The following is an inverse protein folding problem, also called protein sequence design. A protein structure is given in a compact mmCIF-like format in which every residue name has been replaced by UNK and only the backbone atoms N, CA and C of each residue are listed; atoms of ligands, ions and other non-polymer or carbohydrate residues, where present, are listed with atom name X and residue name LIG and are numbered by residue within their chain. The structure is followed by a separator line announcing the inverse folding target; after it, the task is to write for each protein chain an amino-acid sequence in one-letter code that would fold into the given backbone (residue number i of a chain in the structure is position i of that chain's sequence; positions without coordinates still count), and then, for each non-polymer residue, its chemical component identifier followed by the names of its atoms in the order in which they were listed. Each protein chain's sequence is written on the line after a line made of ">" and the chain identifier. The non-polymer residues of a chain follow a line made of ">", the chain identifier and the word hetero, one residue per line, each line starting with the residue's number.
data_IF_457838724295
#
_entry.id   IF_457838724295
#
_cell.length_a   1.000
_cell.length_b   1.000
_cell.length_c   1.000
_cell.angle_alpha   90.00
_cell.angle_beta   90.00
_cell.angle_gamma   90.00
#
_symmetry.space_group_name_H-M   'P 1'
#
loop_
_entity.id
_entity.type
_entity.pdbx_description
1 polymer ?
#
# COMPACT_ATOMS: atom_id res chain seq x y z
N UNK A 1 -3.57 2.18 8.18
CA UNK A 1 -2.63 1.07 7.48
C UNK A 1 -0.57 1.17 8.17
N UNK A 2 -0.68 1.16 9.10
CA UNK A 2 0.70 1.43 9.60
C UNK A 2 1.30 0.06 8.55
N UNK A 3 2.51 0.31 8.49
CA UNK A 3 3.46 -1.02 7.79
C UNK A 3 4.99 -0.84 7.91
N UNK A 4 5.02 -1.03 9.45
CA UNK A 4 6.71 -1.45 9.74
C UNK A 4 6.70 -2.29 9.27
N UNK A 5 8.38 -2.21 8.44
CA UNK A 5 9.24 -3.07 7.67
C UNK A 5 10.41 -2.78 8.91
N UNK A 6 10.82 -4.29 9.23
CA UNK A 6 12.03 -4.40 10.24
C UNK A 6 12.98 -3.92 9.02
N UNK A 7 14.39 -3.87 9.39
CA UNK A 7 15.36 -3.59 8.62
C UNK A 7 16.35 -4.17 8.18
N UNK A 8 16.23 -5.96 8.49
CA UNK A 8 17.01 -6.86 7.59
C UNK A 8 15.63 -8.18 7.23
N UNK A 9 14.80 -8.05 7.41
CA UNK A 9 13.56 -9.04 6.62
C UNK A 9 12.80 -7.86 6.33
N UNK A 10 13.24 -7.69 4.50
CA UNK A 10 12.20 -7.08 3.41
C UNK A 10 10.85 -7.51 2.88
N UNK A 11 10.64 -8.49 3.54
CA UNK A 11 9.52 -9.21 3.43
C UNK A 11 8.41 -8.75 4.16
N UNK A 12 7.07 -8.27 3.59
CA UNK A 12 5.91 -8.27 4.63
C UNK A 12 4.96 -8.77 4.12
N UNK A 13 4.81 -9.99 5.63
CA UNK A 13 3.61 -10.81 5.30
C UNK A 13 2.70 -10.46 6.41
N UNK A 14 1.67 -10.46 5.50
CA UNK A 14 0.26 -10.16 6.39
C UNK A 14 0.07 -11.35 7.48
N UNK A 15 0.49 -11.32 8.58
CA UNK A 15 0.44 -12.92 9.33
C UNK A 15 -1.40 -12.33 10.68
N UNK A 16 -1.90 -12.67 9.86
CA UNK A 16 -3.21 -13.30 10.48
C UNK A 16 -3.89 -14.82 10.28
N UNK A 17 -3.21 -15.63 10.56
CA UNK A 17 -4.31 -17.21 10.17
C UNK A 17 -4.59 -17.52 11.31
N UNK A 18 -5.95 -17.54 11.09
CA UNK A 18 -7.26 -17.88 11.64
C UNK A 18 -7.05 -19.59 11.15
N UNK A 19 -7.35 -20.57 12.15
CA UNK A 19 -7.09 -22.22 11.58
C UNK A 19 -8.75 -22.55 11.23
N UNK A 20 -9.01 -22.75 10.03
CA UNK A 20 -9.74 -23.52 9.43
C UNK A 20 -10.06 -23.23 7.70
N UNK A 21 -9.42 -23.96 6.97
CA UNK A 21 -10.17 -24.43 5.74
C UNK A 21 -10.35 -23.64 4.42
N UNK A 22 -9.89 -23.47 3.48
CA UNK A 22 -9.74 -22.92 1.95
C UNK A 22 -11.25 -22.85 1.88
N UNK A 23 -11.29 -21.36 1.83
CA UNK A 23 -12.42 -20.90 0.64
C UNK A 23 -11.74 -19.61 1.18
N UNK A 24 -11.65 -18.52 -0.46
CA UNK A 24 -11.94 -16.90 0.08
C UNK A 24 -13.48 -16.51 0.16
N UNK A 25 -12.92 -16.04 1.67
CA UNK A 25 -14.05 -15.49 2.32
C UNK A 25 -13.98 -14.88 3.45
N UNK A 26 -13.36 -13.39 2.91
CA UNK A 26 -13.90 -12.22 3.97
C UNK A 26 -13.25 -11.18 3.98
N UNK A 27 -13.78 -10.20 3.10
CA UNK A 27 -13.05 -8.75 2.77
C UNK A 27 -11.36 -8.42 2.96
N UNK A 28 -10.66 -9.53 2.88
CA UNK A 28 -9.22 -9.21 2.66
C UNK A 28 -9.03 -9.79 1.62
N UNK A 29 -8.04 -8.64 0.64
CA UNK A 29 -7.21 -9.19 -0.11
C UNK A 29 -5.81 -9.72 0.52
N UNK A 30 -5.26 -10.52 -0.17
CA UNK A 30 -3.74 -10.78 0.74
C UNK A 30 -2.90 -10.53 -1.04
N UNK A 31 -1.74 -10.02 -0.52
CA UNK A 31 -1.05 -9.17 -1.37
C UNK A 31 0.63 -9.66 -0.98
N UNK A 32 1.50 -9.86 -1.69
CA UNK A 32 2.67 -9.90 -1.41
C UNK A 32 4.08 -9.06 -2.01
N UNK A 33 3.96 -7.80 -1.29
CA UNK A 33 4.69 -6.72 -1.45
C UNK A 33 5.91 -6.69 -1.16
N UNK A 34 7.15 -6.30 -1.74
CA UNK A 34 8.91 -5.91 -1.78
C UNK A 34 8.89 -4.62 -2.21
N UNK A 35 10.11 -4.33 -1.46
CA UNK A 35 10.61 -2.81 -1.71
C UNK A 35 11.51 -2.62 -3.23
N UNK A 36 10.92 -1.99 -4.13
CA UNK A 36 11.86 -1.93 -5.52
C UNK A 36 13.00 -0.66 -5.22
N UNK A 37 12.31 0.14 -4.52
CA UNK A 37 13.18 1.22 -4.20
C UNK A 37 12.82 1.90 -2.77
N UNK A 38 13.75 2.38 -2.13
CA UNK A 38 13.69 3.81 -1.32
C UNK A 38 14.73 4.88 -1.12
N UNK A 39 14.47 5.81 -1.42
CA UNK A 39 14.97 7.47 -1.44
C UNK A 39 14.32 7.91 -0.33
N UNK A 40 14.76 8.17 1.29
CA UNK A 40 14.32 8.64 2.12
C UNK A 40 13.90 9.94 2.37
N UNK A 41 12.79 10.26 2.32
CA UNK A 41 12.10 11.76 2.50
C UNK A 41 11.45 12.16 0.89
N UNK A 42 11.91 11.04 0.01
CA UNK A 42 11.26 11.56 -1.70
C UNK A 42 10.17 10.43 -1.87
N UNK A 43 10.72 9.04 -2.28
CA UNK A 43 10.07 8.26 -3.18
C UNK A 43 9.86 7.03 -2.02
N UNK A 44 9.18 6.31 -2.52
CA UNK A 44 9.20 4.68 -2.06
C UNK A 44 8.48 3.93 -3.51
N UNK A 45 9.19 2.68 -3.85
CA UNK A 45 8.54 2.03 -5.12
C UNK A 45 8.48 0.43 -4.73
N UNK A 46 7.00 0.31 -4.72
CA UNK A 46 6.92 -1.02 -4.32
C UNK A 46 6.65 -1.87 -5.34
N UNK A 47 7.07 -3.42 -5.76
CA UNK A 47 6.28 -4.15 -6.51
C UNK A 47 5.69 -5.02 -5.84
N UNK A 48 3.95 -5.42 -6.36
CA UNK A 48 2.79 -5.95 -5.42
C UNK A 48 2.40 -6.86 -6.30
N UNK A 49 2.50 -8.67 -5.81
CA UNK A 49 1.55 -9.15 -6.22
C UNK A 49 0.65 -10.06 -5.34
N UNK A 50 -0.27 -10.58 -6.19
CA UNK A 50 -1.89 -10.53 -5.05
C UNK A 50 -1.54 -12.11 -5.37
N UNK A 51 -1.80 -12.62 -4.30
CA UNK A 51 -2.14 -13.70 -3.82
C UNK A 51 -3.52 -14.37 -4.15
N UNK A 52 -3.41 -15.18 -5.97
CA UNK A 52 -4.98 -15.53 -6.41
C UNK A 52 -4.05 -16.14 -8.06
N UNK A 53 -5.18 -17.24 -7.47
CA UNK A 53 -5.23 -18.69 -8.50
C UNK A 53 -5.97 -18.24 -9.90
N UNK A 54 -6.71 -16.48 -9.54
CA UNK A 54 -7.15 -16.34 -11.35
C UNK A 54 -6.40 -15.29 -12.03
N UNK A 55 -6.09 -16.18 -13.29
CA UNK A 55 -5.21 -15.14 -13.97
C UNK A 55 -5.28 -13.63 -14.21
N UNK A 56 -6.64 -13.09 -13.89
CA UNK A 56 -6.77 -11.90 -14.19
C UNK A 56 -6.39 -10.57 -13.02
N UNK A 57 -5.77 -11.33 -12.01
CA UNK A 57 -5.48 -10.47 -10.93
C UNK A 57 -3.60 -11.12 -11.19
N UNK A 58 -3.51 -11.96 -12.07
CA UNK A 58 -1.83 -11.96 -11.99
C UNK A 58 -0.41 -11.18 -13.01
N UNK A 59 0.38 -10.78 -12.09
CA UNK A 59 1.33 -10.08 -12.92
C UNK A 59 1.39 -8.82 -11.61
N UNK A 60 2.88 -8.35 -11.75
CA UNK A 60 3.30 -7.47 -10.77
C UNK A 60 2.70 -5.82 -10.92
N UNK A 61 2.36 -5.30 -10.34
CA UNK A 61 2.08 -4.12 -10.21
C UNK A 61 3.28 -3.19 -9.47
N UNK A 62 3.66 -2.20 -9.95
CA UNK A 62 4.13 -1.33 -9.29
C UNK A 62 3.77 0.02 -7.95
N UNK A 63 3.39 0.00 -7.44
CA UNK A 63 3.19 0.93 -6.65
C UNK A 63 4.48 2.52 -6.23
N UNK A 64 4.15 3.34 -6.68
CA UNK A 64 5.18 4.55 -6.54
C UNK A 64 4.47 5.80 -5.47
N UNK A 65 4.66 5.56 -4.36
CA UNK A 65 4.62 6.75 -3.52
C UNK A 65 5.75 7.95 -3.74
N UNK A 66 5.06 9.25 -3.72
CA UNK A 66 6.49 10.26 -4.55
C UNK A 66 6.07 11.35 -3.14
N UNK A 67 7.14 11.88 -1.93
CA UNK A 67 7.50 13.42 -1.17
C UNK A 67 7.58 13.67 -1.74
N UNK A 68 7.04 15.54 -1.69
CA UNK A 68 7.56 16.99 -2.43
C UNK A 68 7.05 17.49 -1.31
N UNK A 69 8.25 18.18 -0.89
CA UNK A 69 7.93 19.60 -0.10
C UNK A 69 7.40 20.69 -0.97
N UNK A 70 6.17 21.67 -0.49
CA UNK A 70 5.62 22.48 -1.04
C UNK A 70 5.09 23.69 0.29
N UNK A 71 5.71 24.48 0.38
CA UNK A 71 5.55 25.85 0.61
C UNK A 71 5.48 25.78 2.47
N UNK A 72 4.70 25.85 3.32
CA UNK A 72 4.54 25.06 4.56
C UNK A 72 4.27 23.19 4.34
N UNK A 73 4.03 22.72 3.54
CA UNK A 73 3.51 21.30 3.81
C UNK A 73 4.36 20.54 2.83
N UNK A 74 3.63 18.99 2.98
CA UNK A 74 3.87 18.26 1.99
C UNK A 74 2.95 17.53 1.00
N UNK A 75 3.25 17.68 -0.76
CA UNK A 75 2.83 17.00 -1.57
C UNK A 75 3.10 15.49 -1.47
N UNK A 76 1.63 14.65 -1.08
CA UNK A 76 1.99 13.25 -1.48
C UNK A 76 1.14 12.78 -2.66
N UNK A 77 2.17 11.69 -3.47
CA UNK A 77 1.74 11.55 -4.81
C UNK A 77 1.49 9.84 -5.02
N UNK A 78 0.64 9.34 -5.43
CA UNK A 78 0.56 7.91 -5.25
C UNK A 78 0.48 7.53 -7.13
N UNK A 79 1.25 6.47 -7.20
CA UNK A 79 0.41 6.30 -8.93
C UNK A 79 0.98 4.56 -8.95
N UNK A 80 0.10 3.61 -9.56
CA UNK A 80 0.02 2.47 -9.72
C UNK A 80 0.10 2.12 -11.23
N UNK A 81 1.36 1.36 -11.58
CA UNK A 81 1.21 1.07 -12.98
C UNK A 81 1.36 -0.59 -12.95
N UNK A 82 1.33 -1.07 -14.08
CA UNK A 82 0.90 -2.32 -13.96
C UNK A 82 0.24 -3.46 -13.74
N UNK A 83 -0.93 -2.28 -13.04
CA UNK A 83 -2.46 -2.46 -12.39
C UNK A 83 -2.93 -4.32 -13.20
N UNK A 84 -3.30 -5.33 -12.54
CA UNK A 84 -3.79 -6.76 -12.77
C UNK A 84 -5.39 -6.44 -13.62
N UNK A 85 -5.60 -6.73 -14.68
CA UNK A 85 -6.73 -6.73 -15.62
C UNK A 85 -8.28 -7.17 -14.60
N UNK A 86 -7.57 -7.92 -13.65
CA UNK A 86 -8.77 -8.26 -12.49
C UNK A 86 -9.59 -7.24 -11.39
N UNK A 87 -8.46 -6.08 -11.28
CA UNK A 87 -8.71 -4.46 -10.51
C UNK A 87 -9.32 -3.70 -11.36
N UNK A 88 -10.47 -3.42 -10.85
CA UNK A 88 -11.30 -2.38 -11.11
C UNK A 88 -10.44 -1.05 -10.96
N UNK A 89 -10.15 -0.27 -12.26
CA UNK A 89 -9.82 0.88 -12.41
C UNK A 89 -10.44 2.16 -10.92
N UNK A 90 -11.66 1.84 -11.01
CA UNK A 90 -12.79 3.27 -10.52
C UNK A 90 -12.45 2.68 -9.07
N UNK A 91 -12.84 1.45 -8.41
CA UNK A 91 -12.29 1.23 -7.39
C UNK A 91 -11.66 0.43 -6.71
N UNK A 92 -10.26 0.73 -7.12
CA UNK A 92 -8.73 0.89 -6.84
C UNK A 92 -8.73 3.09 -6.65
N UNK A 93 -8.62 3.54 -8.12
CA UNK A 93 -8.97 4.90 -7.19
C UNK A 93 -9.57 5.79 -5.83
N UNK A 94 -10.74 4.77 -5.88
CA UNK A 94 -11.49 5.44 -4.93
C UNK A 94 -10.85 4.72 -3.46
N UNK A 95 -10.21 3.35 -3.61
CA UNK A 95 -9.48 2.98 -1.77
C UNK A 95 -8.65 3.66 -1.83
N UNK A 96 -7.13 4.40 -3.18
CA UNK A 96 -6.51 4.82 -2.77
C UNK A 96 -6.58 6.43 -1.81
N UNK A 97 -7.73 7.25 -2.85
CA UNK A 97 -8.24 8.73 -2.51
C UNK A 97 -8.86 8.32 -1.21
N UNK A 98 -9.56 7.09 -0.64
CA UNK A 98 -9.90 6.96 0.90
C UNK A 98 -8.41 6.78 1.77
N UNK A 99 -7.52 5.85 1.48
CA UNK A 99 -5.92 5.80 2.17
C UNK A 99 -5.56 7.47 2.36
N UNK A 100 -5.15 7.82 1.34
CA UNK A 100 -4.55 9.56 1.23
C UNK A 100 -5.08 10.50 2.29
N UNK A 101 -6.58 10.19 2.38
CA UNK A 101 -7.37 11.08 3.46
C UNK A 101 -7.31 10.18 4.51
N UNK A 102 -7.16 8.95 4.92
CA UNK A 102 -7.33 8.56 6.24
C UNK A 102 -5.26 8.55 6.65
N UNK A 103 -4.57 9.18 5.49
CA UNK A 103 -3.08 9.21 6.16
C UNK A 103 -3.58 11.01 6.22
N UNK A 104 -3.68 11.88 5.69
CA UNK A 104 -3.88 13.12 6.17
C UNK A 104 -4.73 13.61 7.27
N UNK A 105 -5.35 12.42 7.83
CA UNK A 105 -6.70 12.35 9.10
C UNK A 105 -5.61 12.36 10.28
N UNK A 106 -4.36 10.73 9.86
CA UNK A 106 -3.57 10.57 10.76
C UNK A 106 -2.46 11.59 11.48
N UNK A 107 -1.46 12.26 10.49
CA UNK A 107 -1.39 13.08 10.40
C UNK A 107 -1.49 14.43 11.19
N UNK A 108 -3.23 15.14 10.77
CA UNK A 108 -3.66 15.96 11.43
C UNK A 108 -3.50 15.82 13.08
N UNK A 109 -3.72 14.60 13.39
CA UNK A 109 -3.63 14.06 15.07
C UNK A 109 -2.51 14.22 15.02
N UNK A 110 -1.45 13.79 14.97
CA UNK A 110 0.06 14.01 15.39
C UNK A 110 0.18 15.25 15.81
N UNK A 111 -0.37 16.19 14.91
CA UNK A 111 0.46 18.14 15.20
C UNK A 111 -0.43 18.15 16.67
N UNK A 112 -0.93 17.16 17.29
CA UNK A 112 -1.26 17.71 19.25
C UNK A 112 0.52 18.24 19.69
N UNK A 113 0.28 19.41 20.82
CA UNK A 113 1.76 19.68 21.13
C UNK A 113 2.54 18.46 21.65
N UNK A 114 3.37 18.61 21.44
CA UNK A 114 5.25 17.74 21.49
C UNK A 114 5.18 17.30 23.06
N UNK A 115 5.12 16.51 23.11
CA UNK A 115 5.38 15.82 24.58
C UNK A 115 6.79 15.95 25.02
#
# INVERSE_FOLDING_TARGET
>A
MVVAADRDDWSLRSLRRAPGGGKSGSDADVVEARFAEIAPGERVVQAVDFDSDDPAFGGTMTMTWSVTPVGAGTRVEFRADDVPSGISRRDHEAGMASSLANLAAYLAQETGPAQ
#
